data_IF_678930145237
#
_entry.id   IF_678930145237
#
_cell.length_a   1.000
_cell.length_b   1.000
_cell.length_c   1.000
_cell.angle_alpha   90.00
_cell.angle_beta   90.00
_cell.angle_gamma   90.00
#
_symmetry.space_group_name_H-M   'P 1'
#
loop_
_entity.id
_entity.type
_entity.pdbx_description
1 polymer ?
#
# COMPACT_ATOMS: atom_id res chain seq x y z
N UNK A 1 14.29 -13.57 -3.42
CA UNK A 1 15.17 -13.55 -1.34
C UNK A 1 15.61 -12.27 -1.37
N UNK A 2 15.31 -11.19 -0.92
CA UNK A 2 16.02 -9.92 -0.30
C UNK A 2 15.46 -10.08 1.26
N UNK A 3 16.65 -10.43 1.93
CA UNK A 3 16.47 -10.04 3.43
C UNK A 3 16.34 -8.72 4.22
N UNK A 4 15.13 -8.07 4.49
CA UNK A 4 15.29 -6.90 4.98
C UNK A 4 16.01 -7.09 6.26
N UNK A 5 17.02 -6.29 6.58
CA UNK A 5 17.71 -6.53 7.69
C UNK A 5 17.05 -5.00 8.39
N UNK A 6 16.04 -5.25 9.44
CA UNK A 6 16.22 -4.17 10.53
C UNK A 6 17.36 -3.36 11.25
N UNK A 7 17.50 -2.29 11.17
CA UNK A 7 18.65 -1.77 11.48
C UNK A 7 17.84 -0.80 12.83
N UNK A 8 18.02 -0.93 14.12
CA UNK A 8 17.30 -0.14 15.08
C UNK A 8 18.07 1.03 14.89
N UNK A 9 17.35 2.54 14.76
CA UNK A 9 17.71 3.73 15.12
C UNK A 9 17.67 4.08 16.37
N UNK A 10 18.73 4.26 16.85
CA UNK A 10 19.22 4.76 18.08
C UNK A 10 18.42 6.23 18.63
N UNK A 11 17.68 6.18 19.69
CA UNK A 11 17.12 7.33 20.14
C UNK A 11 18.11 8.34 20.89
N UNK A 12 18.21 9.77 19.56
CA UNK A 12 19.32 10.77 19.84
C UNK A 12 18.13 11.71 20.96
N UNK A 13 18.19 11.99 21.85
CA UNK A 13 17.75 12.92 22.92
C UNK A 13 18.47 14.42 22.20
N UNK A 14 17.50 15.41 21.77
CA UNK A 14 17.66 16.55 21.76
C UNK A 14 17.19 17.08 22.86
N UNK A 15 18.58 17.26 23.69
CA UNK A 15 18.60 17.94 24.73
C UNK A 15 17.97 19.58 24.50
N UNK A 16 16.90 20.61 24.01
CA UNK A 16 16.96 21.83 23.97
C UNK A 16 17.39 22.55 25.11
N UNK A 17 18.27 23.19 25.00
CA UNK A 17 19.32 24.34 26.17
C UNK A 17 18.30 25.91 25.69
N UNK A 18 17.47 25.95 26.51
CA UNK A 18 17.45 27.03 26.74
C UNK A 18 18.66 28.47 27.29
N UNK A 19 19.00 29.46 26.25
CA UNK A 19 19.60 29.80 26.63
C UNK A 19 18.96 31.28 27.22
N UNK A 20 18.73 30.91 28.78
CA UNK A 20 18.67 32.17 29.77
C UNK A 20 18.81 33.75 28.92
N UNK A 21 17.78 34.42 29.06
CA UNK A 21 18.53 35.95 28.29
C UNK A 21 18.75 36.26 29.37
N UNK A 22 20.25 37.35 29.09
CA UNK A 22 20.36 37.90 30.52
C UNK A 22 19.33 39.59 30.30
N UNK A 23 19.12 39.45 31.47
CA UNK A 23 18.67 41.02 31.72
C UNK A 23 18.92 42.20 31.65
N UNK A 24 18.67 43.31 30.50
CA UNK A 24 19.56 44.06 29.52
C UNK A 24 18.22 45.18 30.76
N UNK A 25 19.55 46.32 30.93
CA UNK A 25 18.65 47.49 31.80
C UNK A 25 17.56 47.82 31.63
N UNK A 26 16.73 49.08 31.72
CA UNK A 26 15.57 49.49 31.15
C UNK A 26 16.09 50.91 30.72
N UNK A 27 16.23 50.83 29.08
CA UNK A 27 16.16 51.81 28.40
C UNK A 27 15.01 52.74 28.04
N UNK A 28 14.74 54.02 28.09
CA UNK A 28 13.63 54.55 27.83
C UNK A 28 12.68 54.12 26.23
N UNK A 29 12.29 53.65 26.42
CA UNK A 29 11.28 53.40 25.03
C UNK A 29 10.70 55.31 24.36
N UNK A 30 11.60 55.28 23.00
CA UNK A 30 11.23 56.55 22.30
C UNK A 30 9.72 56.15 21.71
N UNK A 31 8.56 56.73 21.82
CA UNK A 31 7.44 56.28 21.61
C UNK A 31 6.94 56.52 20.18
N UNK A 32 8.03 57.02 19.24
CA UNK A 32 8.38 57.50 17.75
C UNK A 32 8.78 56.24 16.67
N UNK A 33 9.60 55.50 17.64
CA UNK A 33 9.46 54.43 16.57
C UNK A 33 8.78 53.11 16.61
N UNK A 34 8.61 53.08 15.07
CA UNK A 34 7.72 52.25 14.50
C UNK A 34 7.96 50.65 15.16
N UNK A 35 7.51 49.75 16.42
CA UNK A 35 7.55 48.52 16.56
C UNK A 35 7.87 47.86 15.24
N UNK A 36 8.83 47.12 15.17
CA UNK A 36 8.88 45.83 13.89
C UNK A 36 7.73 45.43 14.35
N UNK A 37 7.14 44.71 13.09
CA UNK A 37 6.20 43.89 13.25
C UNK A 37 6.41 42.82 13.48
N UNK A 38 5.44 42.35 14.87
CA UNK A 38 5.85 40.98 15.06
C UNK A 38 5.60 40.01 14.54
N UNK A 39 6.76 39.26 13.78
CA UNK A 39 6.24 38.06 13.18
C UNK A 39 4.76 37.25 13.53
N UNK A 40 3.91 37.57 12.28
CA UNK A 40 2.65 36.78 12.43
C UNK A 40 2.75 35.32 11.94
N UNK A 41 2.93 34.66 12.64
CA UNK A 41 2.38 33.00 13.12
C UNK A 41 1.91 32.80 11.84
N UNK A 42 2.70 32.01 10.61
CA UNK A 42 2.32 31.21 9.56
C UNK A 42 0.69 30.52 10.20
N UNK A 43 -0.58 30.88 9.72
CA UNK A 43 -1.68 30.05 9.42
C UNK A 43 -2.50 29.42 8.81
N UNK A 44 -3.13 28.57 8.36
CA UNK A 44 -3.63 28.19 7.00
C UNK A 44 -5.28 27.99 6.98
N UNK A 45 -6.06 28.21 6.15
CA UNK A 45 -7.27 27.82 6.02
C UNK A 45 -7.50 26.65 4.96
N UNK A 46 -7.96 25.60 5.74
CA UNK A 46 -8.17 24.41 5.00
C UNK A 46 -9.72 24.27 4.64
N UNK A 47 -10.05 23.60 3.13
CA UNK A 47 -11.46 23.14 3.52
C UNK A 47 -11.34 21.81 2.32
N UNK A 48 -12.16 20.58 1.99
CA UNK A 48 -12.13 19.44 1.82
C UNK A 48 -13.51 19.93 1.05
N UNK A 49 -13.70 19.71 -1.03
CA UNK A 49 -15.49 19.72 -0.89
C UNK A 49 -15.49 18.89 -2.18
N UNK A 50 -16.43 18.67 -2.85
CA UNK A 50 -16.88 17.96 -3.62
C UNK A 50 -15.86 16.14 -3.67
N UNK A 51 -16.51 15.60 -2.24
CA UNK A 51 -16.07 14.24 -1.94
C UNK A 51 -16.66 12.95 -2.83
N UNK A 52 -15.85 12.46 -3.60
CA UNK A 52 -16.65 11.75 -3.99
C UNK A 52 -16.32 9.96 -3.40
N UNK A 53 -16.49 8.69 -4.10
CA UNK A 53 -16.07 7.63 -3.53
C UNK A 53 -14.72 7.47 -3.33
N UNK A 54 -13.57 8.17 -4.40
CA UNK A 54 -12.29 7.81 -4.99
C UNK A 54 -11.54 8.99 -4.64
N UNK A 55 -11.99 9.94 -4.75
CA UNK A 55 -11.61 11.66 -4.78
C UNK A 55 -12.26 12.32 -3.86
N UNK A 56 -11.46 13.41 -3.84
CA UNK A 56 -12.10 14.77 -3.11
C UNK A 56 -11.10 16.05 -3.91
N UNK A 57 -11.99 17.12 -3.60
CA UNK A 57 -11.14 18.50 -3.94
C UNK A 57 -10.97 18.58 -2.51
N UNK A 58 -9.40 19.57 -2.24
CA UNK A 58 -8.71 20.36 -1.28
C UNK A 58 -8.26 21.84 -1.36
N UNK A 59 -8.58 22.46 -0.70
CA UNK A 59 -8.70 23.94 -0.85
C UNK A 59 -7.32 24.48 0.47
N UNK A 60 -6.88 24.95 0.51
CA UNK A 60 -5.29 25.71 1.15
C UNK A 60 -5.13 27.02 1.23
N UNK A 61 -5.56 27.72 2.21
CA UNK A 61 -4.87 29.42 1.78
C UNK A 61 -4.21 29.31 3.07
N UNK A 62 -2.80 29.11 2.74
CA UNK A 62 -2.11 30.34 3.77
C UNK A 62 -2.08 31.68 4.00
N UNK A 63 -1.71 32.04 5.41
CA UNK A 63 -1.75 34.10 6.10
C UNK A 63 -0.33 34.48 5.40
N UNK A 64 0.40 34.12 4.60
CA UNK A 64 1.49 33.97 4.11
C UNK A 64 1.79 33.40 2.72
N UNK A 65 1.22 34.03 1.62
CA UNK A 65 1.34 33.83 0.49
C UNK A 65 2.35 33.11 0.03
N UNK A 66 3.68 33.27 0.17
CA UNK A 66 5.25 33.23 0.01
C UNK A 66 5.83 31.87 0.67
N UNK A 67 5.02 31.71 1.87
CA UNK A 67 5.39 30.35 2.83
C UNK A 67 5.41 28.81 2.21
N UNK A 68 6.48 28.09 2.46
CA UNK A 68 6.24 26.86 1.55
C UNK A 68 5.47 26.21 3.25
N UNK A 69 4.81 25.28 2.09
CA UNK A 69 3.87 24.38 2.70
C UNK A 69 4.03 23.24 2.33
N UNK A 70 3.45 22.07 2.90
CA UNK A 70 2.97 20.86 2.89
C UNK A 70 1.59 20.26 3.08
N UNK A 71 1.02 19.73 1.68
CA UNK A 71 -0.34 19.63 1.93
C UNK A 71 -0.64 17.91 1.49
N UNK A 72 -0.88 17.13 2.45
CA UNK A 72 -1.25 15.44 2.31
C UNK A 72 -2.66 14.89 3.00
N UNK A 73 -2.71 14.20 2.11
CA UNK A 73 -4.24 13.39 2.96
C UNK A 73 -3.51 11.94 3.51
N UNK A 74 -3.78 11.38 4.64
CA UNK A 74 -3.86 10.22 5.25
C UNK A 74 -5.21 9.73 5.90
N UNK A 75 -5.42 8.59 5.86
CA UNK A 75 -6.57 8.22 6.31
C UNK A 75 -6.46 8.20 7.79
N UNK A 76 -7.67 7.98 8.41
CA UNK A 76 -7.65 8.73 10.10
C UNK A 76 -7.04 7.59 10.92
N UNK A 77 -6.79 5.86 10.32
CA UNK A 77 -6.45 5.22 10.95
C UNK A 77 -4.95 5.69 11.55
N UNK A 78 -4.28 5.59 10.25
CA UNK A 78 -2.76 6.23 10.62
C UNK A 78 -2.49 7.67 11.12
N UNK A 79 -3.20 8.41 11.46
CA UNK A 79 -3.21 9.67 12.00
C UNK A 79 -3.19 9.93 13.40
N UNK A 80 -4.63 8.90 14.03
CA UNK A 80 -5.04 9.21 14.97
C UNK A 80 -3.94 8.07 16.08
N UNK A 81 -3.19 7.50 15.51
CA UNK A 81 -2.27 6.52 16.21
C UNK A 81 -1.39 7.37 16.85
N UNK A 82 -1.09 8.86 16.77
CA UNK A 82 -0.19 10.10 17.23
C UNK A 82 -0.80 11.29 18.09
N UNK A 83 -0.32 10.90 19.19
CA UNK A 83 -0.66 12.13 20.20
C UNK A 83 -0.20 13.21 19.97
N UNK A 84 1.08 13.82 19.69
CA UNK A 84 1.19 14.94 18.92
C UNK A 84 2.15 15.33 17.62
N UNK A 85 1.32 16.54 17.05
CA UNK A 85 2.18 17.11 15.95
C UNK A 85 3.53 16.74 15.25
N UNK A 86 4.30 16.45 16.47
CA UNK A 86 5.78 16.17 16.41
C UNK A 86 5.58 14.65 15.46
N UNK A 87 5.43 14.08 16.45
CA UNK A 87 5.22 12.59 16.31
C UNK A 87 4.13 12.04 14.70
N UNK A 88 3.17 12.61 14.66
CA UNK A 88 2.39 12.76 13.35
C UNK A 88 3.55 13.17 11.83
N UNK A 89 4.04 14.39 12.74
CA UNK A 89 5.40 14.69 11.20
C UNK A 89 6.17 14.08 10.56
N UNK A 90 6.99 13.19 11.92
CA UNK A 90 8.04 12.26 11.79
C UNK A 90 7.53 11.49 10.95
N UNK A 91 6.47 11.00 11.23
CA UNK A 91 5.71 10.09 10.75
C UNK A 91 5.65 10.45 9.06
N UNK A 92 4.94 11.27 8.63
CA UNK A 92 4.81 11.61 7.20
C UNK A 92 6.31 12.01 6.63
N UNK A 93 7.05 12.72 7.09
CA UNK A 93 8.18 12.61 6.67
C UNK A 93 9.19 11.37 6.61
N UNK A 94 8.87 10.40 7.33
CA UNK A 94 9.38 8.87 6.92
C UNK A 94 8.97 8.31 5.90
N UNK A 95 7.54 8.39 5.38
CA UNK A 95 6.75 7.55 4.57
C UNK A 95 7.29 8.70 3.41
N UNK A 96 7.38 9.75 3.34
CA UNK A 96 7.92 10.46 1.86
C UNK A 96 9.09 10.28 1.68
N UNK A 97 10.11 9.82 2.97
CA UNK A 97 11.71 9.33 2.91
C UNK A 97 11.54 8.19 1.92
N UNK A 98 10.87 7.19 2.67
CA UNK A 98 10.75 5.74 1.70
C UNK A 98 9.73 6.03 0.37
N UNK A 99 9.14 6.49 0.25
CA UNK A 99 8.75 6.58 -1.23
C UNK A 99 9.62 7.26 -1.61
N UNK A 100 10.15 8.16 -1.39
CA UNK A 100 11.07 9.00 -2.44
C UNK A 100 12.62 8.38 -2.95
N UNK A 101 12.77 7.43 -1.36
CA UNK A 101 14.21 6.38 -2.24
C UNK A 101 13.65 5.17 -2.44
N UNK A 102 12.31 4.85 -3.10
CA UNK A 102 11.97 4.00 -4.25
C UNK A 102 11.86 4.31 -5.70
N UNK A 103 11.68 5.74 -5.64
CA UNK A 103 11.65 6.77 -6.60
C UNK A 103 13.04 6.89 -6.90
N UNK A 104 14.33 6.44 -6.28
CA UNK A 104 15.75 6.94 -6.90
C UNK A 104 16.20 8.38 -6.25
N UNK A 105 14.94 9.07 -5.40
CA UNK A 105 15.19 10.81 -4.80
C UNK A 105 15.43 10.79 -3.51
N UNK A 106 16.20 11.73 -3.45
CA UNK A 106 16.50 11.95 -1.52
C UNK A 106 15.36 12.60 -1.28
N UNK A 107 15.17 13.17 0.14
CA UNK A 107 14.06 13.28 0.42
C UNK A 107 13.32 15.14 -0.31
N UNK A 108 14.90 15.52 0.51
CA UNK A 108 15.28 16.79 -0.22
C UNK A 108 14.67 17.38 -1.91
N UNK A 109 15.04 16.31 -2.34
CA UNK A 109 15.00 16.53 -4.11
C UNK A 109 13.42 16.23 -4.40
N UNK A 110 12.67 15.33 -3.40
CA UNK A 110 11.36 15.25 -3.64
C UNK A 110 10.52 16.10 -3.34
N UNK A 111 10.72 16.57 -1.91
CA UNK A 111 10.33 17.83 -1.22
C UNK A 111 10.31 19.36 -2.08
N UNK A 112 11.54 19.24 -3.01
CA UNK A 112 11.22 20.31 -3.46
C UNK A 112 10.13 20.30 -4.72
N UNK A 113 9.87 19.44 -5.47
CA UNK A 113 9.03 19.11 -6.27
C UNK A 113 7.99 19.32 -5.77
N UNK A 114 7.47 18.70 -4.47
CA UNK A 114 6.20 18.79 -4.35
C UNK A 114 5.62 19.78 -2.66
N UNK A 115 6.18 20.18 -2.35
CA UNK A 115 6.38 21.34 -1.69
C UNK A 115 5.22 22.63 -2.46
N UNK A 116 4.22 23.52 -1.57
CA UNK A 116 3.28 23.95 -2.01
C UNK A 116 3.43 25.66 -1.87
N UNK A 117 2.83 26.38 -2.87
CA UNK A 117 3.25 27.74 -2.35
C UNK A 117 2.38 28.68 -2.93
N UNK A 118 1.63 29.56 -2.16
CA UNK A 118 0.08 30.13 -2.17
C UNK A 118 -0.37 29.40 -2.18
N UNK A 119 -1.85 29.72 -2.73
CA UNK A 119 -3.09 28.86 -2.73
C UNK A 119 -3.02 28.02 -3.07
N UNK A 120 -3.77 26.64 -2.71
CA UNK A 120 -3.94 25.84 -3.61
C UNK A 120 -5.62 25.63 -3.86
N UNK A 121 -6.26 25.99 -4.83
CA UNK A 121 -7.42 26.06 -4.94
C UNK A 121 -8.07 24.77 -6.10
N UNK A 122 -9.22 24.08 -5.77
CA UNK A 122 -9.66 22.59 -6.59
C UNK A 122 -9.11 21.93 -6.40
N UNK A 123 -7.86 21.47 -6.02
CA UNK A 123 -6.76 20.22 -6.34
C UNK A 123 -7.49 18.77 -5.63
N UNK A 124 -7.43 18.53 -6.97
CA UNK A 124 -8.05 17.03 -7.24
C UNK A 124 -7.09 16.10 -6.10
N UNK A 125 -7.28 14.99 -5.55
CA UNK A 125 -7.11 14.46 -4.61
C UNK A 125 -7.61 12.75 -5.07
N UNK A 126 -6.64 12.05 -5.62
CA UNK A 126 -7.53 10.64 -6.18
C UNK A 126 -6.75 9.58 -5.53
N UNK A 127 -7.35 8.16 -5.65
CA UNK A 127 -6.96 6.89 -5.29
C UNK A 127 -7.39 6.77 -3.88
N UNK A 128 -8.40 7.64 -3.25
CA UNK A 128 -9.19 7.17 -1.99
C UNK A 128 -9.74 5.87 -1.95
N UNK A 129 -10.07 5.38 -0.75
CA UNK A 129 -10.89 4.38 -0.61
C UNK A 129 -11.94 4.28 -0.17
N UNK A 130 -13.31 4.12 -0.73
CA UNK A 130 -14.86 4.37 -0.44
C UNK A 130 -15.37 4.42 0.70
N UNK A 131 -15.85 4.71 1.47
CA UNK A 131 -16.36 4.88 2.89
C UNK A 131 -15.50 5.22 3.98
N UNK A 132 -14.52 5.49 3.59
CA UNK A 132 -13.23 5.69 4.30
C UNK A 132 -12.76 6.77 4.65
N UNK A 133 -12.54 6.96 6.40
CA UNK A 133 -12.36 8.50 6.57
C UNK A 133 -11.12 8.28 6.64
N UNK A 134 -10.40 9.93 6.25
CA UNK A 134 -9.46 10.71 5.84
C UNK A 134 -9.27 11.90 6.59
N UNK A 135 -8.50 12.53 6.77
CA UNK A 135 -7.75 13.93 6.98
C UNK A 135 -6.73 14.85 6.39
N UNK A 136 -6.98 15.44 5.55
CA UNK A 136 -6.27 16.85 5.20
C UNK A 136 -5.65 17.24 5.94
N UNK A 137 -3.78 17.26 6.18
CA UNK A 137 -2.91 17.67 6.74
C UNK A 137 -2.12 18.74 6.23
N UNK A 138 -1.68 20.01 6.84
CA UNK A 138 -1.38 21.04 6.09
C UNK A 138 -0.17 21.62 7.49
N UNK A 139 0.90 22.22 6.84
CA UNK A 139 1.94 22.51 7.84
C UNK A 139 2.50 23.02 7.34
N UNK A 140 3.46 24.20 7.59
CA UNK A 140 4.83 24.97 7.09
C UNK A 140 5.46 24.43 7.01
N UNK A 141 6.88 24.15 5.98
CA UNK A 141 8.20 23.97 5.99
C UNK A 141 9.13 25.06 5.63
N UNK A 142 10.17 24.65 6.15
CA UNK A 142 11.68 26.11 5.57
C UNK A 142 12.05 25.08 4.82
N UNK A 143 12.36 25.50 3.75
CA UNK A 143 13.16 25.46 2.55
C UNK A 143 14.53 25.30 2.72
N UNK A 144 15.05 26.88 3.51
CA UNK A 144 16.42 27.04 3.76
C UNK A 144 17.47 25.82 5.03
N UNK A 145 16.31 24.99 5.54
CA UNK A 145 16.64 23.83 6.60
C UNK A 145 16.18 22.54 6.16
N UNK A 146 16.54 22.19 5.32
CA UNK A 146 16.12 20.57 4.70
C UNK A 146 14.30 20.34 4.51
N UNK A 147 13.47 21.51 4.46
CA UNK A 147 12.27 21.05 4.99
C UNK A 147 11.58 21.05 5.96
N UNK A 148 12.13 21.41 7.43
CA UNK A 148 12.03 20.93 8.57
C UNK A 148 10.78 21.88 8.62
N UNK A 149 9.74 21.15 9.56
CA UNK A 149 8.52 21.58 9.98
C UNK A 149 8.36 22.69 10.66
N UNK A 150 7.57 23.86 10.28
CA UNK A 150 7.68 25.19 10.87
C UNK A 150 6.81 26.06 11.19
N UNK A 151 5.48 24.70 11.40
CA UNK A 151 4.47 25.04 12.09
C UNK A 151 3.85 24.30 12.70
N UNK A 152 2.24 24.14 13.75
CA UNK A 152 1.53 22.70 13.87
C UNK A 152 1.06 22.61 12.86
N UNK A 153 0.62 21.11 12.82
CA UNK A 153 -0.07 20.65 11.81
C UNK A 153 -1.80 21.35 11.46
N UNK A 154 -2.24 21.91 10.78
CA UNK A 154 -4.28 22.06 10.75
C UNK A 154 -4.32 20.56 10.01
N UNK A 155 -5.34 20.28 10.08
CA UNK A 155 -6.70 18.86 9.99
C UNK A 155 -7.99 19.39 9.67
N UNK A 156 -8.19 18.63 8.60
CA UNK A 156 -9.52 18.66 8.25
C UNK A 156 -9.96 17.01 8.27
N UNK A 157 -11.16 16.79 9.01
CA UNK A 157 -11.15 15.32 8.74
C UNK A 157 -12.48 15.56 7.76
N UNK A 158 -12.46 14.35 6.87
CA UNK A 158 -13.95 13.72 5.73
C UNK A 158 -14.34 12.49 5.72
N UNK A 159 -15.22 12.14 5.34
CA UNK A 159 -14.95 10.95 4.77
C UNK A 159 -15.53 10.59 3.14
N UNK A 160 -14.78 9.50 2.24
CA UNK A 160 -15.70 9.44 1.24
C UNK A 160 -17.04 8.75 1.11
N UNK A 161 -17.92 8.90 -0.15
CA UNK A 161 -18.59 8.47 0.11
C UNK A 161 -18.41 6.77 -0.18
N UNK A 162 -19.58 6.03 0.00
CA UNK A 162 -19.78 4.51 -0.07
C UNK A 162 -20.72 4.15 -2.04
N UNK A 163 -19.80 3.02 -2.22
CA UNK A 163 -20.41 2.68 -3.79
C UNK A 163 -21.97 2.25 -3.36
N UNK A 164 -22.70 2.22 -4.30
CA UNK A 164 -23.96 1.80 -4.03
C UNK A 164 -23.94 0.48 -3.94
N UNK A 165 -24.38 -0.11 -2.84
CA UNK A 165 -24.54 -1.52 -2.02
C UNK A 165 -25.65 -2.32 -3.06
N UNK A 166 -24.51 -3.56 -3.64
CA UNK A 166 -25.48 -4.67 -3.74
C UNK A 166 -26.06 -5.62 -2.79
N UNK A 167 -27.16 -6.55 -3.20
CA UNK A 167 -27.71 -7.58 -1.68
C UNK A 167 -27.05 -8.67 -2.74
N UNK A 168 -26.41 -9.29 -3.75
CA UNK A 168 -25.54 -10.08 -4.11
C UNK A 168 -24.58 -11.14 -2.81
N UNK A 169 -25.00 -12.25 -2.50
CA UNK A 169 -24.09 -13.30 -1.67
C UNK A 169 -23.38 -13.81 -2.65
N UNK A 170 -22.31 -14.37 -1.90
CA UNK A 170 -21.43 -15.72 -2.30
C UNK A 170 -21.08 -16.71 -1.69
N UNK A 171 -21.78 -18.33 -1.69
CA UNK A 171 -21.24 -19.38 -1.51
C UNK A 171 -19.95 -19.45 -2.11
N UNK A 172 -18.79 -19.90 -0.99
CA UNK A 172 -17.27 -20.55 -1.42
C UNK A 172 -16.95 -21.51 -1.11
N UNK A 173 -16.50 -22.63 -1.94
CA UNK A 173 -15.86 -23.49 -1.59
C UNK A 173 -14.62 -24.02 -2.28
N UNK A 174 -13.59 -24.46 -1.02
CA UNK A 174 -11.89 -24.85 -1.73
C UNK A 174 -12.50 -26.82 -1.66
N UNK A 175 -11.23 -27.28 -2.77
CA UNK A 175 -11.00 -28.48 -2.93
C UNK A 175 -9.11 -28.29 -2.93
N UNK A 176 -8.60 -28.91 -1.67
CA UNK A 176 -7.27 -28.72 -1.94
C UNK A 176 -6.68 -30.07 -2.34
N UNK A 177 -5.42 -29.61 -3.23
CA UNK A 177 -4.38 -30.56 -3.79
C UNK A 177 -2.79 -30.09 -3.53
N UNK A 178 -2.50 -30.47 -3.09
CA UNK A 178 -0.70 -30.61 -2.54
C UNK A 178 -0.46 -28.56 -2.52
N UNK A 179 0.30 -28.69 -3.48
CA UNK A 179 0.20 -26.87 -3.73
C UNK A 179 -0.75 -25.93 -4.53
N UNK A 180 -1.99 -26.36 -4.49
CA UNK A 180 -3.40 -26.11 -5.44
C UNK A 180 -4.11 -26.47 -4.86
N UNK A 181 -5.04 -24.88 -4.79
CA UNK A 181 -6.17 -24.81 -4.75
C UNK A 181 -7.75 -24.45 -5.73
N UNK A 182 -8.51 -25.66 -5.93
CA UNK A 182 -9.31 -24.88 -6.66
C UNK A 182 -10.87 -24.48 -5.62
N UNK A 183 -10.95 -23.24 -5.75
CA UNK A 183 -11.81 -22.04 -4.98
C UNK A 183 -12.94 -21.99 -6.32
N UNK A 184 -14.19 -22.81 -5.68
CA UNK A 184 -15.51 -22.63 -6.37
C UNK A 184 -16.36 -21.47 -5.67
N UNK A 185 -16.65 -20.57 -5.95
CA UNK A 185 -17.45 -19.36 -6.10
C UNK A 185 -18.93 -19.10 -7.12
N UNK A 186 -19.80 -19.40 -6.33
CA UNK A 186 -21.07 -19.01 -6.50
C UNK A 186 -21.67 -17.81 -6.15
N UNK A 187 -22.32 -16.90 -6.82
CA UNK A 187 -23.21 -15.77 -6.92
C UNK A 187 -24.47 -15.84 -6.26
N UNK A 188 -25.30 -15.30 -5.55
CA UNK A 188 -26.41 -15.30 -5.68
C UNK A 188 -27.60 -14.53 -7.20
N UNK A 189 -26.79 -13.50 -7.78
CA UNK A 189 -26.96 -12.79 -8.46
C UNK A 189 -25.83 -13.10 -10.12
N UNK A 190 -26.22 -13.86 -11.07
CA UNK A 190 -25.53 -14.30 -12.03
C UNK A 190 -24.77 -12.54 -12.57
N UNK A 191 -25.55 -12.27 -12.77
CA UNK A 191 -25.05 -10.61 -13.58
C UNK A 191 -24.54 -9.62 -12.23
N UNK A 192 -23.97 -10.00 -11.03
CA UNK A 192 -23.06 -9.49 -10.13
C UNK A 192 -22.15 -9.80 -10.95
N UNK A 193 -21.13 -8.54 -11.18
CA UNK A 193 -19.85 -8.54 -11.10
C UNK A 193 -19.13 -8.69 -9.73
N UNK A 194 -18.05 -9.68 -9.51
CA UNK A 194 -17.26 -10.09 -8.44
C UNK A 194 -15.46 -10.45 -8.90
N UNK A 195 -14.82 -10.30 -7.94
CA UNK A 195 -13.56 -10.33 -7.79
C UNK A 195 -13.15 -10.96 -7.06
N UNK A 196 -11.73 -11.76 -6.94
CA UNK A 196 -11.43 -12.91 -6.02
C UNK A 196 -9.73 -12.49 -5.49
N UNK A 197 -9.44 -12.35 -3.99
CA UNK A 197 -8.34 -12.33 -3.67
C UNK A 197 -7.88 -13.27 -2.81
N UNK A 198 -6.69 -14.08 -2.99
CA UNK A 198 -6.75 -15.02 -2.17
C UNK A 198 -5.03 -14.81 -1.55
N UNK A 199 -4.66 -14.93 0.00
CA UNK A 199 -3.00 -14.07 0.46
C UNK A 199 -2.81 -15.14 1.64
N UNK A 200 -2.27 -15.30 1.72
CA UNK A 200 -1.34 -16.30 3.39
C UNK A 200 -2.35 -15.65 4.52
N UNK A 201 -2.50 -16.04 5.75
CA UNK A 201 -3.04 -15.54 6.79
C UNK A 201 -1.88 -15.08 7.58
N UNK A 202 -0.62 -15.09 7.02
CA UNK A 202 0.22 -14.35 7.84
C UNK A 202 0.15 -12.60 6.64
N UNK A 203 0.46 -12.64 5.62
CA UNK A 203 0.19 -11.40 5.05
C UNK A 203 -0.93 -10.80 5.44
N UNK A 204 -2.44 -11.41 5.67
CA UNK A 204 -3.58 -10.97 6.23
C UNK A 204 -3.47 -10.34 7.37
N UNK A 205 -2.68 -11.06 8.46
CA UNK A 205 -2.66 -10.51 9.42
C UNK A 205 -1.84 -9.44 9.40
N UNK A 206 -0.36 -9.07 8.44
CA UNK A 206 0.21 -8.01 8.47
C UNK A 206 -0.39 -6.71 8.18
N UNK A 207 -1.55 -6.92 7.37
CA UNK A 207 -2.07 -5.65 6.89
C UNK A 207 -3.22 -5.11 7.73
N UNK A 208 -4.11 -6.58 8.91
CA UNK A 208 -5.16 -6.16 9.46
C UNK A 208 -5.13 -6.19 11.01
N UNK A 209 -3.88 -6.23 11.58
CA UNK A 209 -3.46 -6.12 12.91
C UNK A 209 -3.59 -5.16 13.44
N UNK A 210 -4.79 -5.05 14.54
CA UNK A 210 -4.85 -3.95 14.79
C UNK A 210 -3.38 -2.43 15.60
N UNK A 211 -2.40 -3.47 16.00
CA UNK A 211 -0.74 -3.00 16.38
C UNK A 211 0.11 -2.69 15.15
N UNK A 212 -0.72 -3.11 13.80
CA UNK A 212 0.36 -3.34 12.77
C UNK A 212 0.03 -1.69 12.12
N UNK A 213 1.15 -1.80 10.95
CA UNK A 213 0.97 -0.51 10.35
C UNK A 213 0.28 -0.22 9.33
N UNK A 214 -0.88 -1.11 9.13
CA UNK A 214 -2.15 -0.54 8.40
C UNK A 214 -3.74 -0.96 9.24
N UNK A 215 -3.56 -1.53 10.22
CA UNK A 215 -5.27 -1.83 10.68
C UNK A 215 -5.84 -1.76 9.72
N UNK A 216 -6.20 -2.50 8.82
CA UNK A 216 -7.30 -2.79 7.36
C UNK A 216 -8.61 -3.27 8.17
N UNK A 217 -9.86 -2.94 7.76
CA UNK A 217 -11.08 -3.62 7.49
C UNK A 217 -10.47 -4.54 6.65
N UNK A 218 -11.53 -5.55 6.27
CA UNK A 218 -11.38 -6.46 5.41
C UNK A 218 -11.77 -5.82 3.86
N UNK A 219 -12.79 -4.65 4.45
CA UNK A 219 -12.93 -4.00 3.00
C UNK A 219 -11.74 -3.33 2.63
N UNK A 220 -11.17 -2.42 3.70
CA UNK A 220 -10.01 -1.13 3.01
C UNK A 220 -9.11 -2.70 2.49
N UNK A 221 -8.50 -3.77 3.06
CA UNK A 221 -7.89 -4.53 2.22
C UNK A 221 -7.79 -5.23 1.12
N UNK A 222 -9.18 -5.58 0.75
CA UNK A 222 -9.87 -6.05 -0.50
C UNK A 222 -9.81 -5.16 -1.84
N UNK A 223 -10.06 -3.46 -1.27
CA UNK A 223 -9.94 -2.74 -2.11
C UNK A 223 -8.72 -2.02 -2.71
N UNK A 224 -8.00 -1.80 -1.31
CA UNK A 224 -6.59 -1.38 -1.39
C UNK A 224 -5.67 -2.60 -2.26
N UNK A 225 -6.04 -3.99 -2.23
CA UNK A 225 -5.58 -5.23 -3.18
C UNK A 225 -6.03 -4.85 -4.51
N UNK A 226 -7.34 -4.96 -4.51
CA UNK A 226 -7.39 -4.72 -6.04
C UNK A 226 -7.16 -3.43 -6.67
N UNK A 227 -7.03 -2.48 -6.34
CA UNK A 227 -6.11 -1.05 -6.52
C UNK A 227 -5.13 -1.45 -6.80
N UNK A 228 -4.04 -2.29 -6.28
CA UNK A 228 -2.95 -1.90 -6.84
C UNK A 228 -2.52 -3.35 -7.70
N UNK A 229 -3.83 -4.11 -7.93
CA UNK A 229 -3.53 -5.15 -9.01
C UNK A 229 -3.88 -4.25 -10.50
N UNK A 230 -4.78 -3.32 -10.15
CA UNK A 230 -5.61 -3.02 -11.72
C UNK A 230 -4.41 -1.77 -12.09
N UNK A 231 -3.55 -1.53 -11.26
CA UNK A 231 -2.46 -0.11 -11.09
C UNK A 231 -1.19 -0.79 -11.76
N UNK A 232 -1.08 -2.04 -11.49
CA UNK A 232 0.13 -3.18 -12.05
C UNK A 232 -0.28 -3.12 -13.24
N UNK A 233 -1.76 -3.21 -13.65
CA UNK A 233 -1.82 -3.97 -14.91
C UNK A 233 -1.99 -2.80 -16.20
N UNK A 234 -2.60 -1.71 -15.87
CA UNK A 234 -2.07 -0.39 -16.36
C UNK A 234 -0.85 -0.04 -16.48
N UNK A 235 0.19 -0.08 -15.70
CA UNK A 235 1.56 -0.24 -15.82
C UNK A 235 2.41 -1.32 -16.67
N UNK A 236 1.71 -2.12 -17.13
CA UNK A 236 1.82 -3.05 -18.07
C UNK A 236 1.17 -2.54 -19.40
N UNK A 237 0.66 -1.24 -19.60
CA UNK A 237 0.01 -0.61 -20.91
C UNK A 237 -1.67 -1.59 -21.31
N UNK A 238 -1.97 -2.06 -20.41
CA UNK A 238 -3.39 -3.08 -20.29
C UNK A 238 -4.90 -1.91 -20.65
N UNK A 239 -5.30 -2.18 -21.52
CA UNK A 239 -6.54 -1.53 -21.66
C UNK A 239 -7.66 -1.68 -20.44
N UNK A 240 -8.90 -0.91 -20.23
CA UNK A 240 -9.83 -1.13 -19.26
C UNK A 240 -10.28 -2.30 -18.79
N UNK A 241 -11.04 -2.60 -20.80
CA UNK A 241 -11.49 -4.03 -21.26
C UNK A 241 -10.39 -5.04 -20.93
N UNK A 242 -9.28 -5.18 -21.18
CA UNK A 242 -8.30 -6.27 -20.80
C UNK A 242 -8.17 -6.45 -19.37
N UNK A 243 -8.12 -5.14 -18.58
CA UNK A 243 -8.04 -5.35 -17.10
C UNK A 243 -9.45 -6.35 -16.52
N UNK A 244 -10.63 -5.32 -16.95
CA UNK A 244 -12.07 -6.36 -16.83
C UNK A 244 -11.93 -7.80 -17.01
N UNK A 245 -11.55 -7.94 -18.23
CA UNK A 245 -11.23 -9.53 -18.66
C UNK A 245 -10.50 -10.00 -17.42
N UNK A 246 -9.66 -9.52 -17.51
CA UNK A 246 -7.98 -10.72 -16.31
C UNK A 246 -8.94 -10.43 -15.11
N UNK A 247 -9.57 -9.70 -14.47
CA UNK A 247 -9.42 -9.55 -13.27
C UNK A 247 -11.01 -9.92 -12.69
N UNK A 248 -12.20 -9.39 -13.47
CA UNK A 248 -13.56 -9.61 -13.04
C UNK A 248 -14.20 -10.96 -13.39
N UNK A 249 -15.61 -11.62 -13.04
CA UNK A 249 -15.92 -12.56 -13.05
C UNK A 249 -17.85 -12.08 -13.16
N UNK A 250 -18.21 -13.17 -13.91
CA UNK A 250 -19.80 -12.97 -13.37
C UNK A 250 -20.33 -14.57 -13.46
N UNK A 251 -21.18 -14.72 -12.91
CA UNK A 251 -21.86 -16.16 -12.55
C UNK A 251 -21.21 -17.22 -11.56
N UNK A 252 -20.96 -18.20 -11.89
CA UNK A 252 -20.42 -19.17 -11.10
C UNK A 252 -19.35 -19.75 -11.72
N UNK A 253 -18.25 -19.51 -10.88
CA UNK A 253 -16.52 -20.01 -11.33
C UNK A 253 -15.84 -21.02 -10.41
N UNK A 254 -14.88 -21.53 -10.71
CA UNK A 254 -13.81 -22.29 -10.17
C UNK A 254 -12.31 -21.44 -10.96
N UNK A 255 -11.71 -21.22 -9.89
CA UNK A 255 -10.71 -20.48 -10.21
C UNK A 255 -9.37 -21.38 -9.24
N UNK A 256 -8.16 -21.03 -10.08
CA UNK A 256 -7.44 -21.83 -9.01
C UNK A 256 -5.80 -20.98 -8.62
N UNK A 257 -5.41 -21.06 -7.26
CA UNK A 257 -4.95 -20.55 -6.51
C UNK A 257 -3.45 -21.58 -6.82
N UNK A 258 -2.34 -21.23 -7.16
CA UNK A 258 -1.27 -21.96 -7.51
C UNK A 258 0.20 -21.69 -7.18
N UNK A 259 1.01 -22.66 -7.08
CA UNK A 259 2.62 -22.14 -5.90
C UNK A 259 2.10 -22.14 -4.45
N UNK A 260 1.23 -22.46 -3.92
CA UNK A 260 0.91 -22.00 -2.40
C UNK A 260 2.67 -22.56 -1.81
N UNK A 261 2.66 -22.14 -0.59
CA UNK A 261 3.53 -22.88 0.59
C UNK A 261 2.58 -23.86 0.92
N UNK A 262 3.39 -25.38 1.06
CA UNK A 262 2.90 -26.17 1.68
C UNK A 262 2.26 -26.28 3.03
N UNK A 263 1.50 -26.69 3.65
CA UNK A 263 0.80 -27.14 5.30
C UNK A 263 0.83 -25.54 5.64
N UNK A 264 0.49 -24.82 4.69
CA UNK A 264 0.41 -22.78 4.99
C UNK A 264 -0.96 -22.62 4.80
N UNK A 265 -1.86 -22.21 5.90
CA UNK A 265 -3.04 -21.35 5.57
C UNK A 265 -3.30 -20.42 4.88
N UNK A 266 -4.07 -20.15 3.95
CA UNK A 266 -4.76 -18.82 3.54
C UNK A 266 -6.10 -18.65 3.77
N UNK A 267 -6.59 -17.24 3.07
CA UNK A 267 -7.76 -16.89 3.16
C UNK A 267 -8.18 -16.15 1.83
N UNK A 268 -9.76 -16.40 1.17
CA UNK A 268 -10.23 -15.85 0.00
C UNK A 268 -10.88 -14.94 0.57
N UNK A 269 -11.04 -14.04 -0.51
CA UNK A 269 -12.02 -13.21 0.02
C UNK A 269 -12.82 -13.13 -1.53
N UNK A 270 -14.26 -12.81 -1.77
CA UNK A 270 -14.43 -12.80 -2.70
C UNK A 270 -15.98 -11.26 -2.14
N UNK A 271 -16.13 -10.19 -3.22
CA UNK A 271 -16.70 -9.16 -3.25
C UNK A 271 -17.20 -8.95 -4.56
N UNK A 272 -18.54 -8.38 -4.34
CA UNK A 272 -19.23 -8.12 -5.78
C UNK A 272 -18.74 -6.43 -6.02
N UNK A 273 -18.24 -6.62 -7.02
CA UNK A 273 -17.84 -4.94 -8.13
C UNK A 273 -18.50 -4.14 -8.73
N UNK A 274 -18.39 -2.71 -9.05
CA UNK A 274 -18.91 -2.28 -10.04
C UNK A 274 -17.11 -2.25 -10.72
N UNK A 275 -17.29 -1.72 -12.22
CA UNK A 275 -16.14 -1.32 -12.58
C UNK A 275 -16.32 0.06 -13.77
N UNK A 276 -16.53 0.80 -13.60
CA UNK A 276 -16.60 1.78 -14.35
C UNK A 276 -15.93 2.88 -14.64
N UNK A 277 -15.25 3.85 -15.65
CA UNK A 277 -14.21 4.57 -15.89
C UNK A 277 -12.76 4.15 -15.69
N UNK A 278 -12.26 3.24 -15.19
CA UNK A 278 -11.48 2.48 -14.96
C UNK A 278 -10.89 2.04 -13.31
N UNK A 279 -12.26 2.95 -12.63
CA UNK A 279 -11.99 2.83 -11.02
C UNK A 279 -13.34 1.21 -10.86
N UNK A 280 -12.84 0.36 -10.17
CA UNK A 280 -12.88 -0.52 -9.59
C UNK A 280 -13.75 -0.40 -7.96
N UNK A 281 -15.03 -0.78 -7.67
CA UNK A 281 -14.86 -0.42 -6.38
C UNK A 281 -16.22 -1.73 -5.69
N UNK A 282 -16.03 -1.82 -4.50
CA UNK A 282 -16.49 -2.60 -3.82
C UNK A 282 -18.23 -2.52 -3.42
N UNK A 283 -18.97 -3.28 -3.99
CA UNK A 283 -20.44 -3.41 -4.03
C UNK A 283 -21.25 -4.43 -2.77
N UNK A 284 -20.20 -5.26 -2.42
CA UNK A 284 -20.95 -5.97 -1.28
C UNK A 284 -19.61 -6.07 -0.21
N UNK A 285 -19.89 -6.48 1.51
CA UNK A 285 -18.72 -6.87 2.40
C UNK A 285 -18.14 -8.20 1.44
N UNK A 286 -16.81 -8.14 1.61
CA UNK A 286 -15.81 -9.54 1.28
C UNK A 286 -15.83 -10.22 1.64
N UNK A 287 -16.95 -11.72 1.34
CA UNK A 287 -17.06 -12.61 1.98
C UNK A 287 -15.76 -13.75 2.13
N UNK A 288 -15.52 -14.22 3.28
CA UNK A 288 -14.16 -14.79 3.38
C UNK A 288 -14.38 -16.73 3.35
N UNK A 289 -13.15 -17.15 3.33
CA UNK A 289 -12.97 -18.94 2.80
C UNK A 289 -11.58 -18.89 3.37
N UNK A 290 -11.19 -19.69 4.71
CA UNK A 290 -9.79 -19.84 4.62
C UNK A 290 -10.03 -21.54 4.37
N UNK A 291 -8.33 -21.64 3.98
CA UNK A 291 -8.52 -22.96 3.76
C UNK A 291 -6.80 -23.52 3.99
N UNK A 292 -6.69 -24.77 4.36
CA UNK A 292 -5.03 -24.62 4.21
C UNK A 292 -4.30 -25.48 3.05
N UNK A 293 -3.17 -25.13 3.02
CA UNK A 293 -2.43 -26.25 1.88
C UNK A 293 -2.20 -27.42 2.06
N UNK A 294 -1.94 -28.47 1.26
CA UNK A 294 -1.59 -29.65 1.60
C UNK A 294 -0.40 -29.62 2.00
N UNK A 295 0.23 -30.83 2.13
CA UNK A 295 2.07 -31.15 2.59
C UNK A 295 2.28 -31.23 1.33
N UNK A 296 3.33 -30.86 0.69
CA UNK A 296 4.25 -31.54 -0.28
C UNK A 296 4.58 -32.98 -0.09
N UNK A 297 4.06 -33.50 -1.22
CA UNK A 297 4.49 -34.99 -0.90
C UNK A 297 5.64 -35.09 -0.66
N UNK A 298 6.13 -36.08 0.02
CA UNK A 298 7.40 -36.53 0.78
C UNK A 298 7.95 -37.41 -0.53
N UNK A 299 7.84 -37.34 -1.41
CA UNK A 299 8.81 -38.24 -2.32
C UNK A 299 9.90 -38.36 -2.01
N UNK A 300 10.06 -39.74 -1.42
CA UNK A 300 11.67 -40.51 -1.35
C UNK A 300 11.56 -41.04 -2.31
N UNK A 301 11.21 -40.48 -3.59
CA UNK A 301 11.67 -40.87 -5.17
C UNK A 301 13.12 -40.30 -4.89
N UNK A 302 13.81 -41.47 -5.41
CA UNK A 302 15.09 -41.29 -5.64
C UNK A 302 15.38 -41.53 -7.02
N UNK A 303 16.43 -41.32 -8.12
CA UNK A 303 16.58 -41.64 -8.90
C UNK A 303 18.26 -42.47 -9.13
N UNK A 304 17.99 -43.21 -10.10
CA UNK A 304 19.37 -43.66 -10.27
C UNK A 304 19.56 -43.24 -12.04
N UNK A 305 20.99 -42.65 -11.76
CA UNK A 305 21.39 -42.02 -13.36
C UNK A 305 22.34 -42.71 -14.02
N UNK A 306 22.13 -43.26 -15.15
CA UNK A 306 23.84 -43.92 -15.80
C UNK A 306 23.72 -42.77 -17.00
N UNK A 307 24.72 -42.75 -17.14
CA UNK A 307 25.15 -42.19 -18.74
C UNK A 307 26.41 -42.51 -19.47
N UNK A 308 25.93 -43.41 -20.50
CA UNK A 308 26.86 -44.65 -21.12
C UNK A 308 26.94 -44.28 -22.91
N UNK A 309 27.89 -44.82 -23.01
CA UNK A 309 27.99 -44.33 -24.95
C UNK A 309 28.33 -43.11 -25.04
N UNK A 310 29.16 -42.76 -24.37
CA UNK A 310 29.46 -40.48 -24.51
C UNK A 310 30.10 -40.85 -25.60
N UNK A 311 29.68 -39.84 -26.58
CA UNK A 311 30.42 -39.28 -28.11
C UNK A 311 30.87 -37.82 -27.81
N UNK A 312 31.30 -37.12 -28.93
CA UNK A 312 31.17 -36.23 -29.19
C UNK A 312 30.27 -35.56 -28.97
N UNK A 313 29.37 -35.78 -29.46
CA UNK A 313 27.99 -34.83 -29.47
C UNK A 313 26.41 -35.64 -29.12
N UNK A 314 27.22 -36.79 -28.42
CA UNK A 314 26.06 -37.73 -28.02
C UNK A 314 26.13 -38.59 -26.39
N UNK A 315 24.96 -38.94 -25.89
CA UNK A 315 25.10 -40.07 -24.83
C UNK A 315 24.05 -40.27 -24.39
N UNK A 316 24.37 -41.78 -24.16
CA UNK A 316 22.98 -42.49 -23.97
C UNK A 316 22.71 -42.31 -22.37
N UNK A 317 21.41 -41.61 -21.90
CA UNK A 317 21.18 -41.45 -20.09
C UNK A 317 19.98 -42.50 -19.87
N UNK A 318 19.99 -43.17 -18.97
CA UNK A 318 19.52 -44.17 -18.33
C UNK A 318 18.81 -43.82 -17.10
N UNK A 319 17.40 -43.06 -17.35
CA UNK A 319 17.05 -42.81 -15.65
C UNK A 319 16.30 -43.51 -15.55
N UNK A 320 16.07 -44.15 -14.17
CA UNK A 320 15.76 -45.26 -13.05
C UNK A 320 14.51 -44.39 -12.40
N UNK A 321 13.63 -44.19 -12.08
CA UNK A 321 12.84 -43.90 -10.88
C UNK A 321 12.78 -44.94 -9.82
N UNK A 322 12.92 -45.00 -8.22
CA UNK A 322 12.39 -45.65 -7.10
C UNK A 322 11.27 -46.35 -7.73
N UNK A 323 10.26 -45.08 -7.68
CA UNK A 323 8.68 -45.37 -8.31
C UNK A 323 8.51 -45.60 -9.73
N UNK A 324 8.83 -46.75 -10.24
CA UNK A 324 8.17 -46.52 -11.74
C UNK A 324 7.33 -46.09 -12.49
N UNK A 325 6.25 -46.15 -11.80
CA UNK A 325 5.01 -45.13 -12.10
C UNK A 325 5.02 -43.78 -11.82
N UNK A 326 6.17 -43.14 -10.66
CA UNK A 326 6.36 -41.59 -10.86
C UNK A 326 6.42 -41.14 -12.36
N UNK A 327 5.40 -39.69 -12.59
CA UNK A 327 5.66 -38.81 -13.11
C UNK A 327 7.21 -37.61 -12.78
N UNK A 328 7.89 -37.56 -13.94
CA UNK A 328 9.35 -36.72 -13.56
C UNK A 328 9.73 -36.12 -14.59
N UNK A 329 10.35 -34.90 -14.15
CA UNK A 329 10.79 -33.97 -15.38
C UNK A 329 12.53 -34.42 -14.96
N UNK A 330 12.99 -33.98 -16.61
CA UNK A 330 14.55 -33.98 -16.64
C UNK A 330 15.30 -32.79 -17.01
N UNK A 331 16.29 -32.09 -16.73
CA UNK A 331 16.79 -31.20 -17.54
C UNK A 331 18.45 -31.63 -18.08
N UNK A 332 18.65 -31.36 -19.35
CA UNK A 332 20.40 -31.49 -19.33
C UNK A 332 20.96 -30.32 -19.37
N UNK A 333 21.88 -29.86 -18.74
CA UNK A 333 22.40 -28.56 -18.77
C UNK A 333 24.54 -29.04 -18.95
N UNK A 334 24.60 -27.99 -19.72
CA UNK A 334 26.12 -27.80 -19.52
C UNK A 334 27.00 -27.23 -18.50
N UNK A 335 28.04 -27.77 -17.64
CA UNK A 335 28.70 -26.84 -16.60
C UNK A 335 29.46 -26.00 -17.42
N UNK A 336 28.98 -24.52 -17.19
CA UNK A 336 30.33 -23.54 -17.53
C UNK A 336 31.29 -23.86 -16.74
N UNK A 337 32.31 -24.44 -16.48
CA UNK A 337 33.73 -23.95 -15.55
C UNK A 337 34.57 -22.56 -15.93
N UNK A 338 34.01 -21.75 -15.18
CA UNK A 338 34.81 -20.53 -15.08
C UNK A 338 35.47 -20.65 -13.84
N UNK A 339 37.17 -21.50 -14.55
CA UNK A 339 37.83 -20.63 -13.31
C UNK A 339 38.78 -19.92 -12.78
#
# INVERSE_FOLDING_TARGET
>A
MRKFNWMMAALMAFALSFAACEKDKPGTDDPSKPQPPTPTELTFEISVADVTRTSAFINVTPSDLEADYLAVVYNAYSVEQYATDAELIAKIFADITSYAEGQNQTFVEYMAEHVKRGKLENHEVGGLTQATNYYLLVFGVDNTNEYAASTAVKMAKFKTDEAQQSTCTFELKSSVYLTTAAISVTPSDNNQMWHLINMSVDDYNAYTAADGEYGWSNEELFQNTLNTEIETLEGEGRSTEEISAKLFHKGMRTLNASNLQPKTQYTTFVAGIVYEDGEALITTAPKELRYRSGEAANNDLTFDIDVTNVEHYSAEIRITPSDPNAEYYYYIGYINSQK
#
